data_IF_361721210044
#
_entry.id   IF_361721210044
#
_cell.length_a   1.000
_cell.length_b   1.000
_cell.length_c   1.000
_cell.angle_alpha   90.00
_cell.angle_beta   90.00
_cell.angle_gamma   90.00
#
_symmetry.space_group_name_H-M   'P 1'
#
loop_
_entity.id
_entity.type
_entity.pdbx_description
1 polymer ?
#
# COMPACT_ATOMS: atom_id res chain seq x y z
N UNK A 1 -17.27 11.80 21.83
CA UNK A 1 -17.04 12.20 20.84
C UNK A 1 -15.83 11.26 20.31
N UNK A 2 -16.29 10.04 19.65
CA UNK A 2 -14.78 9.30 19.08
C UNK A 2 -14.16 9.85 17.46
N UNK A 3 -13.69 10.69 17.71
CA UNK A 3 -13.04 10.75 16.16
C UNK A 3 -11.99 9.68 15.76
N UNK A 4 -12.28 8.33 15.18
CA UNK A 4 -11.57 7.56 14.69
C UNK A 4 -11.19 7.99 13.18
N UNK A 5 -9.50 8.12 13.43
CA UNK A 5 -8.91 8.04 12.25
C UNK A 5 -8.04 7.11 11.96
N UNK A 6 -8.69 6.34 10.67
CA UNK A 6 -8.10 5.28 10.03
C UNK A 6 -7.14 5.33 8.69
N UNK A 7 -5.62 4.80 9.34
CA UNK A 7 -4.76 4.86 7.92
C UNK A 7 -5.09 3.75 7.24
N UNK A 8 -4.89 3.64 5.67
CA UNK A 8 -4.82 2.45 4.84
C UNK A 8 -3.37 2.89 3.75
N UNK A 9 -2.76 2.27 3.91
CA UNK A 9 -1.37 2.22 2.69
C UNK A 9 -1.97 1.28 1.47
N UNK A 10 -2.26 1.99 0.26
CA UNK A 10 -2.32 0.90 -0.86
C UNK A 10 -0.97 1.01 -1.94
N UNK A 11 -0.61 -0.20 -2.24
CA UNK A 11 0.75 -0.01 -2.82
C UNK A 11 0.13 -1.11 -4.38
N UNK A 12 0.42 -0.87 -5.13
CA UNK A 12 -0.09 -1.14 -6.46
C UNK A 12 1.38 -1.43 -7.30
N UNK A 13 1.50 -2.59 -7.91
CA UNK A 13 2.55 -3.05 -8.50
C UNK A 13 2.27 -3.84 -9.92
N UNK A 14 3.36 -3.77 -10.68
CA UNK A 14 3.08 -4.62 -12.15
C UNK A 14 4.16 -5.53 -12.08
N UNK A 15 2.90 -6.91 -12.36
CA UNK A 15 4.01 -8.01 -12.66
C UNK A 15 4.52 -8.38 -13.98
N UNK A 16 5.28 -9.59 -14.19
CA UNK A 16 5.92 -9.59 -14.97
C UNK A 16 4.81 -9.77 -16.73
N UNK A 17 4.03 -10.35 -15.91
CA UNK A 17 2.84 -10.08 -17.19
C UNK A 17 1.93 -9.09 -17.91
N UNK A 18 2.38 -7.89 -17.10
CA UNK A 18 1.64 -6.75 -17.34
C UNK A 18 0.49 -6.64 -16.31
N UNK A 19 -0.09 -7.51 -15.47
CA UNK A 19 -1.35 -7.28 -14.89
C UNK A 19 -0.69 -6.41 -13.41
N UNK A 20 -1.84 -5.89 -13.04
CA UNK A 20 -1.58 -5.15 -12.21
C UNK A 20 -2.29 -5.48 -10.81
N UNK A 21 -0.92 -5.71 -9.38
CA UNK A 21 -1.29 -6.47 -8.54
C UNK A 21 -1.40 -4.51 -6.91
N UNK A 22 -2.25 -5.44 -6.65
CA UNK A 22 -2.61 -3.83 -5.21
C UNK A 22 -2.68 -4.80 -4.51
N UNK A 23 -1.53 -4.25 -3.53
CA UNK A 23 -1.10 -4.79 -1.89
C UNK A 23 -1.90 -3.79 -1.20
N UNK A 24 -3.14 -4.13 0.12
CA UNK A 24 -3.98 -2.85 0.71
C UNK A 24 -3.46 -3.29 1.93
N UNK A 25 -2.46 -2.32 2.62
CA UNK A 25 -2.19 -2.84 3.81
C UNK A 25 -2.89 -1.43 5.14
N UNK A 26 -4.41 -2.38 5.93
CA UNK A 26 -4.56 -1.77 7.25
C UNK A 26 -3.68 -1.02 8.23
N UNK A 27 -3.79 0.25 8.88
CA UNK A 27 -3.00 0.45 10.25
C UNK A 27 -1.43 0.66 9.34
N UNK A 28 -0.75 1.47 8.58
CA UNK A 28 0.18 1.41 7.86
C UNK A 28 0.72 2.49 9.35
N UNK A 29 2.11 1.54 9.40
CA UNK A 29 2.67 2.39 10.99
C UNK A 29 2.89 4.25 10.46
N UNK A 30 2.06 5.18 11.52
CA UNK A 30 1.94 6.44 11.54
C UNK A 30 3.07 7.48 11.09
N UNK A 31 4.46 7.07 11.11
CA UNK A 31 5.76 7.72 10.61
C UNK A 31 5.99 7.07 8.76
N UNK A 32 5.21 6.49 8.31
CA UNK A 32 5.46 6.11 6.87
C UNK A 32 6.01 7.38 6.20
N UNK A 33 7.25 7.57 5.88
CA UNK A 33 6.89 8.21 4.67
C UNK A 33 7.49 7.62 3.25
N UNK A 34 7.00 8.73 2.19
CA UNK A 34 7.21 8.58 1.01
C UNK A 34 8.77 7.33 0.68
N UNK A 35 9.85 7.44 1.07
CA UNK A 35 10.92 7.09 1.09
C UNK A 35 10.92 6.07 1.57
N UNK A 36 10.40 5.14 2.81
CA UNK A 36 10.29 4.01 3.57
C UNK A 36 9.12 3.41 2.62
N UNK A 37 8.09 3.98 2.34
CA UNK A 37 7.02 2.96 1.57
C UNK A 37 8.00 2.52 0.17
N UNK A 38 8.60 3.58 -0.54
CA UNK A 38 9.41 3.34 -2.05
C UNK A 38 10.68 2.37 -1.67
N UNK A 39 11.11 2.08 -0.04
CA UNK A 39 12.33 1.01 0.08
C UNK A 39 11.50 0.01 0.33
N UNK A 40 10.19 0.08 0.92
CA UNK A 40 9.41 -1.49 1.33
C UNK A 40 9.60 -1.85 -0.35
N UNK A 41 8.60 -0.60 -1.28
CA UNK A 41 8.23 -1.32 -2.60
C UNK A 41 9.42 -2.09 -3.41
N UNK A 42 10.22 -1.53 -3.51
CA UNK A 42 11.75 -2.42 -4.18
C UNK A 42 12.10 -3.42 -3.23
N UNK A 43 12.32 -3.64 -1.74
CA UNK A 43 12.66 -4.66 -1.36
C UNK A 43 11.66 -5.71 -1.73
N UNK A 44 10.18 -5.38 -1.78
CA UNK A 44 9.47 -6.54 -2.36
C UNK A 44 9.79 -6.74 -3.25
N UNK A 45 10.03 -5.98 -4.61
CA UNK A 45 10.31 -6.63 -5.94
C UNK A 45 11.82 -7.06 -5.39
N UNK A 46 12.75 -6.53 -5.35
CA UNK A 46 14.03 -7.62 -5.37
C UNK A 46 14.00 -8.73 -4.64
N UNK A 47 13.10 -9.24 -3.29
CA UNK A 47 13.11 -10.09 -3.04
C UNK A 47 12.34 -11.06 -3.54
N UNK A 48 11.26 -10.39 -4.73
CA UNK A 48 10.18 -11.84 -5.32
C UNK A 48 9.77 -12.61 -4.65
N UNK A 49 8.92 -12.19 -3.42
CA UNK A 49 8.56 -12.93 -2.34
C UNK A 49 7.00 -12.95 -2.89
N UNK A 50 6.58 -12.36 -3.41
CA UNK A 50 4.89 -11.96 -4.15
C UNK A 50 4.91 -13.14 -5.43
N UNK A 51 4.88 -14.38 -5.04
CA UNK A 51 4.37 -15.11 -6.60
C UNK A 51 3.14 -14.50 -6.73
N UNK A 52 2.69 -14.01 -8.44
CA UNK A 52 1.37 -13.56 -8.63
C UNK A 52 1.25 -14.65 -9.30
N UNK A 53 -0.11 -14.91 -9.95
CA UNK A 53 -0.34 -15.82 -11.42
C UNK A 53 0.38 -15.19 -12.51
N UNK A 54 0.06 -13.60 -12.74
CA UNK A 54 1.07 -13.42 -13.50
C UNK A 54 3.00 -12.90 -13.50
N UNK A 55 3.36 -13.90 -12.10
CA UNK A 55 4.79 -13.99 -12.57
C UNK A 55 5.44 -12.69 -11.33
N UNK A 56 6.44 -12.67 -11.43
CA UNK A 56 7.38 -11.85 -10.50
C UNK A 56 6.63 -10.47 -10.35
N UNK A 57 6.93 -9.59 -9.44
CA UNK A 57 6.90 -7.84 -9.56
C UNK A 57 7.67 -7.09 -10.07
N UNK A 58 7.62 -6.94 -11.19
CA UNK A 58 8.95 -6.07 -11.91
C UNK A 58 8.84 -4.83 -11.73
N UNK A 59 7.84 -4.02 -11.34
CA UNK A 59 7.73 -2.31 -11.19
C UNK A 59 6.54 -2.22 -9.88
N UNK A 60 6.97 -0.96 -9.86
CA UNK A 60 5.99 -0.27 -8.61
C UNK A 60 5.50 0.56 -9.62
N UNK A 61 4.21 0.55 -9.78
CA UNK A 61 2.69 1.56 -10.21
C UNK A 61 2.46 2.44 -10.26
N UNK A 62 2.07 2.59 -8.74
CA UNK A 62 1.08 3.75 -8.13
C UNK A 62 1.03 3.64 -6.54
N UNK A 63 1.13 4.28 -5.66
CA UNK A 63 1.58 4.03 -3.89
C UNK A 63 0.35 5.27 -3.56
N UNK A 64 -0.36 4.99 -2.47
CA UNK A 64 -1.66 5.76 -2.10
C UNK A 64 -1.63 5.34 -0.48
N UNK A 65 -1.95 6.78 0.17
CA UNK A 65 -1.82 6.31 1.08
C UNK A 65 -3.28 6.94 1.87
N UNK A 66 -4.53 6.38 2.05
CA UNK A 66 -5.78 6.97 2.46
C UNK A 66 -5.74 7.27 3.95
N UNK A 67 -6.18 8.21 4.22
CA UNK A 67 -6.26 8.82 5.64
C UNK A 67 -8.05 9.32 5.43
N UNK A 68 -8.64 8.30 6.33
CA UNK A 68 -9.91 8.66 6.72
C UNK A 68 -10.11 9.06 7.86
N UNK A 69 -10.43 9.96 7.85
CA UNK A 69 -11.28 10.40 9.16
C UNK A 69 -12.66 10.68 9.06
N UNK A 70 -12.98 9.65 10.65
CA UNK A 70 -14.50 10.02 10.41
C UNK A 70 -15.08 10.87 11.87
N UNK A 71 -15.29 12.27 11.95
CA UNK A 71 -16.39 12.80 12.81
C UNK A 71 -17.64 12.41 12.78
N UNK A 72 -17.96 11.55 14.03
CA UNK A 72 -19.33 11.77 14.62
C UNK A 72 -19.81 12.73 14.83
N UNK A 73 -20.46 13.30 14.03
CA UNK A 73 -21.01 14.79 14.50
C UNK A 73 -22.74 15.29 14.83
N UNK A 74 -23.39 13.77 15.03
CA UNK A 74 -24.47 14.12 15.52
C UNK A 74 -24.64 12.29 16.13
N UNK A 75 -25.32 11.99 17.74
CA UNK A 75 -25.70 10.74 18.32
C UNK A 75 -26.93 10.43 17.79
#
# INVERSE_FOLDING_TARGET
MASTTKKVLRMTFNNAAGNAVTITLPQPKAALTAADIEAVMDQIIAKNIFLTPGGELISKRDVRIIDTTTNDLYD
#
